data_IF_840092410722
#
_entry.id   IF_840092410722
#
_cell.length_a   1.000
_cell.length_b   1.000
_cell.length_c   1.000
_cell.angle_alpha   90.00
_cell.angle_beta   90.00
_cell.angle_gamma   90.00
#
_symmetry.space_group_name_H-M   'P 1'
#
loop_
_entity.id
_entity.type
_entity.pdbx_description
1 polymer ?
#
# COMPACT_ATOMS: atom_id res chain seq x y z
N UNK A 1 6.89 70.69 11.32
CA UNK A 1 5.63 69.60 10.38
C UNK A 1 6.09 68.22 9.94
N UNK A 2 5.47 67.07 10.37
CA UNK A 2 5.76 65.45 9.89
C UNK A 2 7.39 65.47 9.75
N UNK A 3 7.77 64.18 10.54
CA UNK A 3 8.04 63.11 10.10
C UNK A 3 7.62 62.01 8.88
N UNK A 4 8.14 61.47 8.14
CA UNK A 4 7.16 60.46 6.94
C UNK A 4 8.55 59.40 6.97
N UNK A 5 7.97 58.37 7.15
CA UNK A 5 8.43 56.95 7.38
C UNK A 5 8.34 56.27 6.02
N UNK A 6 9.45 55.60 6.26
CA UNK A 6 9.70 54.70 4.80
C UNK A 6 10.87 53.62 5.22
N UNK A 7 9.94 52.84 6.52
CA UNK A 7 10.96 51.71 6.68
C UNK A 7 10.72 50.48 5.80
N UNK A 8 12.01 50.40 5.10
CA UNK A 8 12.37 49.59 3.50
C UNK A 8 12.30 48.16 4.40
N UNK A 9 12.00 47.92 4.78
CA UNK A 9 12.07 46.16 5.66
C UNK A 9 11.64 44.96 5.33
N UNK A 10 10.50 45.43 5.04
CA UNK A 10 9.02 44.32 4.93
C UNK A 10 8.80 43.61 3.53
N UNK A 11 9.80 44.03 2.45
CA UNK A 11 9.38 43.30 0.91
C UNK A 11 10.20 42.40 0.66
N UNK A 12 11.29 42.34 1.17
CA UNK A 12 12.22 40.90 1.37
C UNK A 12 11.96 39.96 2.33
N UNK A 13 11.25 39.97 3.31
CA UNK A 13 10.69 38.92 4.59
C UNK A 13 9.59 38.06 3.68
N UNK A 14 8.45 38.75 2.88
CA UNK A 14 7.61 38.23 2.27
C UNK A 14 7.97 37.79 1.10
N UNK A 15 9.38 37.85 0.60
CA UNK A 15 9.58 37.32 -0.67
C UNK A 15 10.31 36.17 -0.51
N UNK A 16 11.31 35.93 0.37
CA UNK A 16 12.05 34.59 1.18
C UNK A 16 10.25 33.57 1.70
N UNK A 17 9.38 34.43 2.38
CA UNK A 17 8.63 33.01 2.72
C UNK A 17 7.89 32.66 1.08
N UNK A 18 7.28 33.31 0.28
CA UNK A 18 6.72 32.77 -1.11
C UNK A 18 7.77 31.97 -2.09
N UNK A 19 9.21 32.19 -1.85
CA UNK A 19 9.87 30.52 -2.66
C UNK A 19 9.97 29.58 -1.93
N UNK A 20 9.62 29.67 -0.34
CA UNK A 20 9.75 28.51 0.09
C UNK A 20 8.51 27.50 0.22
N UNK A 21 7.51 27.69 -0.50
CA UNK A 21 6.49 27.38 -0.81
C UNK A 21 6.17 26.63 -1.91
N UNK A 22 7.18 26.47 -3.18
CA UNK A 22 7.50 25.92 -3.91
C UNK A 22 8.03 25.15 -4.34
N UNK A 23 9.15 24.08 -3.52
CA UNK A 23 10.03 23.19 -3.17
C UNK A 23 8.77 22.31 -3.64
N UNK A 24 9.11 21.11 -4.00
CA UNK A 24 9.07 19.98 -4.66
C UNK A 24 8.48 19.35 -3.29
N UNK A 25 7.40 18.62 -2.58
CA UNK A 25 7.19 18.05 -1.63
C UNK A 25 7.52 16.56 -1.88
N UNK A 26 8.75 16.59 -0.70
CA UNK A 26 8.42 14.82 -0.58
C UNK A 26 7.28 13.90 -0.87
N UNK A 27 7.47 13.45 -2.08
CA UNK A 27 5.79 12.31 -2.47
C UNK A 27 6.17 11.31 -1.06
N UNK A 28 5.51 11.51 -0.34
CA UNK A 28 5.24 10.55 0.56
C UNK A 28 5.05 9.52 0.09
N UNK A 29 5.89 8.09 -0.15
CA UNK A 29 5.42 7.23 -0.64
C UNK A 29 4.45 6.73 0.38
N UNK A 30 3.12 5.87 -0.22
CA UNK A 30 2.32 5.18 0.86
C UNK A 30 2.77 3.87 0.74
N UNK A 31 3.46 3.75 1.52
CA UNK A 31 4.30 2.07 1.92
C UNK A 31 3.32 1.54 2.21
N UNK A 32 2.39 0.24 1.28
CA UNK A 32 1.88 -0.55 1.07
C UNK A 32 1.98 -1.62 2.13
N UNK A 33 1.42 -1.19 3.42
CA UNK A 33 1.78 -2.29 4.13
C UNK A 33 0.40 -3.80 4.05
N UNK A 34 0.66 -4.97 3.46
CA UNK A 34 0.41 -5.65 3.76
C UNK A 34 -0.72 -6.29 4.72
N UNK A 35 -1.99 -6.21 5.10
CA UNK A 35 -2.18 -6.50 6.55
C UNK A 35 -1.73 -7.87 7.32
N UNK A 36 -1.27 -7.55 8.39
CA UNK A 36 -0.82 -8.70 8.72
C UNK A 36 -2.19 -9.62 9.25
N UNK A 37 -2.50 -10.67 9.26
CA UNK A 37 -3.92 -11.72 9.21
C UNK A 37 -3.15 -12.62 10.00
N UNK A 38 -3.80 -12.68 11.47
CA UNK A 38 -3.79 -13.60 12.31
C UNK A 38 -4.34 -14.88 12.02
N UNK A 39 -3.57 -15.81 11.75
CA UNK A 39 -4.03 -17.31 11.91
C UNK A 39 -5.09 -17.50 13.10
N UNK A 40 -6.61 -18.02 12.57
CA UNK A 40 -7.42 -18.35 13.44
C UNK A 40 -7.36 -19.51 13.71
N UNK A 41 -7.15 -20.22 14.95
CA UNK A 41 -7.03 -21.10 15.23
C UNK A 41 -7.62 -22.63 15.88
N UNK A 42 -9.34 -21.48 15.97
CA UNK A 42 -9.92 -21.91 16.53
C UNK A 42 -11.19 -23.49 15.79
N UNK A 43 -10.54 -23.13 14.21
CA UNK A 43 -11.27 -24.27 13.56
C UNK A 43 -10.40 -25.32 13.23
N UNK A 44 -10.66 -26.07 14.27
CA UNK A 44 -9.78 -27.37 13.67
C UNK A 44 -10.10 -28.63 12.87
N UNK A 45 -11.58 -28.09 12.35
CA UNK A 45 -12.60 -28.39 10.68
C UNK A 45 -11.68 -27.99 9.44
N UNK A 46 -11.04 -27.26 9.46
CA UNK A 46 -10.15 -26.23 8.50
C UNK A 46 -9.41 -27.23 7.38
N UNK A 47 -9.81 -27.47 6.02
CA UNK A 47 -9.38 -28.67 5.24
C UNK A 47 -9.38 -27.96 4.06
N UNK A 48 -8.39 -27.91 3.09
CA UNK A 48 -7.74 -27.63 2.18
C UNK A 48 -8.68 -27.71 1.07
N UNK A 49 -9.96 -28.42 1.09
CA UNK A 49 -11.12 -28.79 0.11
C UNK A 49 -11.88 -27.42 0.76
N UNK A 50 -12.31 -26.74 1.53
CA UNK A 50 -13.10 -25.40 1.81
C UNK A 50 -12.46 -24.35 0.76
N UNK A 51 -11.54 -24.57 0.39
CA UNK A 51 -11.10 -23.36 -0.46
C UNK A 51 -11.06 -23.21 -2.46
N UNK A 52 -10.65 -22.53 -2.79
CA UNK A 52 -10.72 -22.55 -4.18
C UNK A 52 -9.52 -21.73 -5.03
N UNK A 53 -8.76 -21.33 -5.86
CA UNK A 53 -7.72 -20.82 -6.31
C UNK A 53 -8.12 -20.44 -8.10
N UNK A 54 -8.26 -19.78 -8.53
CA UNK A 54 -7.76 -19.11 -9.91
C UNK A 54 -6.56 -19.50 -10.97
N UNK A 55 -7.04 -20.13 -11.67
CA UNK A 55 -6.05 -20.27 -12.63
C UNK A 55 -5.71 -19.34 -13.16
N UNK A 56 -4.14 -19.69 -13.68
CA UNK A 56 -3.32 -18.63 -14.06
C UNK A 56 -4.07 -17.52 -15.22
N UNK A 57 -4.66 -18.05 -16.34
CA UNK A 57 -5.32 -17.33 -16.92
C UNK A 57 -6.61 -16.72 -16.46
N UNK A 58 -7.22 -16.67 -15.54
CA UNK A 58 -7.82 -16.01 -14.85
C UNK A 58 -9.73 -16.58 -15.60
N UNK A 59 -9.66 -17.64 -16.07
CA UNK A 59 -10.78 -18.34 -17.30
C UNK A 59 -11.74 -19.07 -15.61
N UNK A 60 -11.16 -19.84 -15.30
CA UNK A 60 -11.53 -20.71 -14.15
C UNK A 60 -11.05 -20.40 -12.72
N UNK A 61 -12.09 -20.66 -11.86
CA UNK A 61 -12.06 -21.06 -10.21
C UNK A 61 -12.17 -22.53 -10.15
N UNK A 62 -10.66 -23.16 -9.93
CA UNK A 62 -10.26 -24.33 -9.50
C UNK A 62 -10.82 -24.93 -7.67
N UNK A 63 -12.07 -25.24 -7.79
CA UNK A 63 -12.15 -26.14 -6.34
C UNK A 63 -10.97 -27.04 -5.60
N UNK A 64 -10.18 -26.70 -4.87
CA UNK A 64 -9.78 -27.52 -4.03
C UNK A 64 -9.94 -29.03 -3.96
N UNK A 65 -11.85 -29.15 -3.63
CA UNK A 65 -12.17 -30.25 -3.22
C UNK A 65 -12.20 -31.27 -4.56
N UNK A 66 -11.67 -30.96 -5.84
CA UNK A 66 -11.75 -32.00 -7.09
C UNK A 66 -11.24 -32.65 -6.77
N UNK A 67 -9.81 -32.49 -5.87
CA UNK A 67 -8.11 -33.72 -5.14
C UNK A 67 -8.43 -34.30 -4.08
N UNK A 68 -9.64 -34.37 -3.62
CA UNK A 68 -10.25 -35.30 -2.45
C UNK A 68 -9.59 -36.78 -3.05
N UNK A 69 -8.92 -37.35 -1.94
CA UNK A 69 -8.35 -38.81 -2.15
C UNK A 69 -7.03 -38.47 -3.10
N UNK A 70 -6.52 -37.60 -3.08
CA UNK A 70 -5.22 -37.17 -3.74
C UNK A 70 -3.74 -36.65 -2.49
N UNK A 71 -3.01 -37.14 -3.05
CA UNK A 71 -2.07 -36.39 -2.34
C UNK A 71 -1.33 -34.55 -2.97
N UNK A 72 -1.38 -33.89 -2.59
CA UNK A 72 -1.44 -32.18 -3.12
C UNK A 72 -0.38 -31.81 -2.11
N UNK A 73 0.34 -31.23 -3.30
CA UNK A 73 1.77 -30.50 -2.73
C UNK A 73 1.36 -29.13 -3.16
N UNK A 74 1.22 -28.08 -2.45
CA UNK A 74 1.50 -26.67 -2.69
C UNK A 74 2.53 -25.78 -2.54
N UNK A 75 2.81 -25.11 -3.24
CA UNK A 75 4.22 -24.48 -3.60
C UNK A 75 4.12 -23.30 -3.87
N UNK A 76 5.15 -22.17 -3.38
CA UNK A 76 4.81 -20.63 -3.95
C UNK A 76 5.73 -20.77 -4.42
N UNK A 77 5.68 -20.20 -6.24
CA UNK A 77 6.51 -19.68 -6.78
C UNK A 77 7.32 -18.40 -7.42
N UNK A 78 8.14 -17.67 -7.97
CA UNK A 78 8.37 -16.69 -8.07
C UNK A 78 9.19 -16.77 -9.02
N UNK A 79 9.08 -15.63 -10.39
CA UNK A 79 10.14 -15.99 -11.51
C UNK A 79 10.74 -14.44 -11.39
N UNK A 80 12.21 -14.80 -11.96
CA UNK A 80 13.50 -13.91 -11.57
C UNK A 80 13.47 -12.68 -12.67
#
# INVERSE_FOLDING_TARGET
MRREAASAGGAWAALVLLLAATGPAPALAKQQRVPFVYCDTSTDDDSIYNYSATDIHGARNISLADYRGKVVLIANVATY
#
